data_IF_149343868690
#
_entry.id   IF_149343868690
#
_cell.length_a   1.000
_cell.length_b   1.000
_cell.length_c   1.000
_cell.angle_alpha   90.00
_cell.angle_beta   90.00
_cell.angle_gamma   90.00
#
_symmetry.space_group_name_H-M   'P 1'
#
loop_
_entity.id
_entity.type
_entity.pdbx_description
1 polymer ?
#
# COMPACT_ATOMS: atom_id res chain seq x y z
N UNK A 1 3.73 6.50 1.24
CA UNK A 1 3.93 7.79 2.25
C UNK A 1 2.54 7.84 3.50
N UNK A 2 1.45 8.18 2.41
CA UNK A 2 0.34 8.63 3.11
C UNK A 2 -0.36 6.98 4.18
N UNK A 3 0.31 6.51 3.66
CA UNK A 3 -0.32 4.94 4.53
C UNK A 3 0.09 4.55 5.76
N UNK A 4 1.51 5.69 6.42
CA UNK A 4 1.81 5.91 7.70
C UNK A 4 1.31 6.91 8.53
N UNK A 5 0.36 7.87 7.66
CA UNK A 5 0.04 8.78 8.45
C UNK A 5 -1.68 8.62 9.27
N UNK A 6 -0.99 8.73 10.47
CA UNK A 6 -2.37 8.34 11.29
C UNK A 6 -3.87 8.62 10.59
N UNK A 7 -3.67 9.57 10.08
CA UNK A 7 -5.18 10.31 9.81
C UNK A 7 -5.32 10.35 8.46
N UNK A 8 -4.31 9.73 7.49
CA UNK A 8 -4.78 9.46 6.14
C UNK A 8 -5.59 8.41 5.64
N UNK A 9 -6.05 9.28 4.87
CA UNK A 9 -7.50 8.39 4.19
C UNK A 9 -7.15 8.03 2.71
N UNK A 10 -8.03 7.56 1.72
CA UNK A 10 -7.60 7.42 0.71
C UNK A 10 -7.93 8.85 -0.54
N UNK A 11 -9.04 9.37 0.07
CA UNK A 11 -9.28 10.98 -0.08
C UNK A 11 -7.62 11.78 0.01
N UNK A 12 -7.71 11.70 1.15
CA UNK A 12 -6.18 12.61 1.00
C UNK A 12 -4.96 12.30 0.37
N UNK A 13 -5.16 11.12 0.37
CA UNK A 13 -4.08 10.33 -0.98
C UNK A 13 -3.93 10.83 -1.91
N UNK A 14 -5.42 10.89 -2.95
CA UNK A 14 -6.02 11.10 -4.14
C UNK A 14 -5.70 12.90 -3.86
N UNK A 15 -5.95 13.90 -2.81
CA UNK A 15 -5.38 14.96 -2.93
C UNK A 15 -3.90 15.41 -3.05
N UNK A 16 -3.33 14.44 -2.14
CA UNK A 16 -2.01 14.71 -2.66
C UNK A 16 -1.16 14.47 -3.78
N UNK A 17 -1.61 13.32 -4.53
CA UNK A 17 -1.35 12.97 -5.38
C UNK A 17 -1.77 14.43 -6.76
N UNK A 18 -2.79 14.59 -6.51
CA UNK A 18 -3.32 15.98 -7.59
C UNK A 18 -2.58 17.38 -7.31
N UNK A 19 -2.58 17.53 -5.87
CA UNK A 19 -1.27 18.21 -5.75
C UNK A 19 0.16 18.21 -6.32
N UNK A 20 0.37 17.12 -6.10
CA UNK A 20 2.31 16.90 -7.10
C UNK A 20 2.08 16.65 -8.12
N UNK A 21 0.99 15.87 -8.58
CA UNK A 21 1.32 15.33 -9.75
C UNK A 21 0.04 16.48 -11.08
N UNK A 22 -0.48 16.80 -10.54
CA UNK A 22 -1.53 17.36 -11.08
C UNK A 22 -1.05 18.66 -12.57
N UNK A 23 0.10 19.17 -12.65
CA UNK A 23 0.21 19.27 -13.79
C UNK A 23 1.29 18.53 -15.05
N UNK A 24 1.30 17.54 -14.40
CA UNK A 24 2.26 16.64 -15.41
C UNK A 24 1.59 15.95 -16.31
N UNK A 25 2.12 15.96 -17.57
CA UNK A 25 1.07 15.85 -18.86
C UNK A 25 0.60 14.49 -18.83
N UNK A 26 0.77 13.72 -18.55
CA UNK A 26 0.27 12.09 -18.04
C UNK A 26 -0.72 12.03 -16.87
N UNK A 27 -1.30 13.07 -16.40
CA UNK A 27 -1.59 12.84 -14.88
C UNK A 27 -3.08 14.02 -15.67
N UNK A 28 -4.24 13.17 -15.07
CA UNK A 28 -5.64 14.44 -16.01
C UNK A 28 -6.64 13.89 -14.54
N UNK A 29 -6.76 15.56 -13.88
CA UNK A 29 -7.58 15.12 -12.59
C UNK A 29 -9.02 14.77 -12.99
N UNK A 30 -10.21 14.41 -12.34
CA UNK A 30 -11.19 13.84 -12.20
C UNK A 30 -11.68 14.76 -12.51
N UNK A 31 -12.71 14.78 -13.69
CA UNK A 31 -13.93 15.98 -14.36
C UNK A 31 -15.26 15.81 -13.20
N UNK A 32 -15.14 16.58 -12.56
CA UNK A 32 -16.32 17.02 -11.21
C UNK A 32 -18.01 16.98 -11.69
N UNK A 33 -18.36 16.24 -13.28
CA UNK A 33 -19.74 16.00 -13.47
C UNK A 33 -20.31 15.15 -13.69
N UNK A 34 -19.75 13.96 -13.29
CA UNK A 34 -20.54 12.28 -14.21
C UNK A 34 -19.55 11.46 -13.38
N UNK A 35 -18.67 11.42 -13.57
CA UNK A 35 -17.68 10.23 -13.46
C UNK A 35 -17.45 9.83 -11.61
N UNK A 36 -17.50 8.62 -11.10
CA UNK A 36 -17.12 8.00 -9.88
C UNK A 36 -15.81 7.76 -10.33
N UNK A 37 -14.25 8.93 -9.81
CA UNK A 37 -13.06 8.29 -10.58
C UNK A 37 -12.61 9.44 -9.55
N UNK A 38 -11.01 8.85 -9.44
CA UNK A 38 -10.70 10.00 -8.46
C UNK A 38 -8.82 10.77 -9.21
N UNK A 39 -8.81 10.20 -10.37
CA UNK A 39 -7.76 10.57 -11.32
C UNK A 39 -7.91 9.31 -12.30
N UNK A 40 -7.21 10.23 -13.28
CA UNK A 40 -7.07 9.49 -14.63
C UNK A 40 -5.41 9.37 -15.15
N UNK A 41 -4.55 8.66 -15.18
CA UNK A 41 -3.09 8.16 -16.48
C UNK A 41 -3.34 7.95 -17.67
N UNK A 42 -2.99 8.66 -18.23
CA UNK A 42 -2.67 8.32 -19.53
C UNK A 42 -1.31 7.25 -20.24
N UNK A 43 -1.81 6.29 -19.77
CA UNK A 43 -0.63 5.28 -20.45
C UNK A 43 -0.39 5.04 -21.82
N UNK A 44 0.77 4.33 -22.21
CA UNK A 44 1.31 4.26 -23.46
C UNK A 44 -0.11 3.43 -24.49
N UNK A 45 -0.82 2.39 -23.85
CA UNK A 45 -2.35 2.05 -24.61
C UNK A 45 -3.60 2.77 -24.10
N UNK A 46 -3.33 3.68 -23.72
CA UNK A 46 -4.72 5.04 -23.66
C UNK A 46 -4.94 5.24 -22.24
N UNK A 47 -5.64 6.02 -21.96
CA UNK A 47 -6.18 6.79 -20.68
C UNK A 47 -7.21 5.93 -20.07
N UNK A 48 -6.28 5.53 -18.92
CA UNK A 48 -7.28 4.37 -17.52
C UNK A 48 -7.78 5.52 -16.24
N UNK A 49 -8.95 5.27 -16.13
CA UNK A 49 -9.38 6.11 -15.08
C UNK A 49 -9.35 5.37 -13.52
N UNK A 50 -8.99 6.16 -12.54
CA UNK A 50 -8.42 5.24 -11.54
C UNK A 50 -9.41 5.35 -9.99
N UNK A 51 -10.05 4.87 -9.29
CA UNK A 51 -10.47 4.62 -8.34
C UNK A 51 -9.62 4.24 -7.07
N UNK A 52 -9.21 4.87 -5.79
CA UNK A 52 -8.78 5.25 -4.45
C UNK A 52 -8.89 4.49 -3.80
N UNK A 53 -9.92 3.83 -3.37
CA UNK A 53 -10.91 3.08 -2.72
C UNK A 53 -10.19 2.03 -2.11
N UNK A 54 -9.92 1.97 -0.69
CA UNK A 54 -9.20 1.14 -0.02
C UNK A 54 -7.41 1.23 -0.30
N UNK A 55 -7.15 1.55 -0.69
CA UNK A 55 -5.86 1.96 -1.80
C UNK A 55 -4.40 1.33 -0.73
N UNK A 56 -4.90 2.69 0.45
CA UNK A 56 -3.78 2.69 1.82
C UNK A 56 -4.18 1.20 2.66
N UNK A 57 -5.10 0.93 2.52
CA UNK A 57 -5.39 -0.86 3.84
C UNK A 57 -4.83 -1.62 2.42
N UNK A 58 -5.32 -1.81 1.26
CA UNK A 58 -4.42 -2.38 0.15
C UNK A 58 -2.71 -2.75 0.26
N UNK A 59 -2.00 -1.43 0.24
CA UNK A 59 -0.46 -0.92 -0.10
C UNK A 59 -0.08 -1.48 1.39
N UNK A 60 -0.96 -1.61 2.72
CA UNK A 60 -0.47 -1.63 3.86
C UNK A 60 -0.52 -3.67 4.10
N UNK A 61 -1.18 -3.61 3.74
CA UNK A 61 -1.39 -5.33 3.57
C UNK A 61 -1.51 -5.92 5.31
N UNK A 62 -2.73 -5.35 6.36
CA UNK A 62 -2.42 -5.87 7.43
C UNK A 62 -3.05 -7.24 7.84
N UNK A 63 -2.87 -8.03 8.72
CA UNK A 63 -2.76 -9.53 8.85
C UNK A 63 -3.60 -9.29 9.84
N UNK A 64 -4.71 -10.38 11.25
CA UNK A 64 -4.34 -10.37 12.17
C UNK A 64 -3.13 -11.28 12.59
N UNK A 65 -2.74 -10.69 13.76
CA UNK A 65 -1.44 -11.21 14.31
C UNK A 65 -1.62 -12.87 14.92
N UNK A 66 -2.80 -12.91 15.85
CA UNK A 66 -3.12 -13.77 16.62
C UNK A 66 -3.66 -14.84 15.83
N UNK A 67 -4.10 -14.90 14.35
CA UNK A 67 -4.50 -15.61 13.92
C UNK A 67 -3.85 -16.31 12.86
N UNK A 68 -2.35 -15.63 12.75
CA UNK A 68 -1.18 -15.48 12.13
C UNK A 68 -0.47 -16.68 12.74
N UNK A 69 -0.36 -16.51 13.74
CA UNK A 69 0.59 -17.04 15.18
C UNK A 69 -0.18 -18.74 15.19
N UNK A 70 -1.64 -18.45 15.24
CA UNK A 70 -2.48 -19.86 15.20
C UNK A 70 -1.55 -20.96 14.05
N UNK A 71 -2.11 -20.42 12.98
CA UNK A 71 -1.62 -20.76 11.10
C UNK A 71 -0.32 -21.32 11.66
N UNK A 72 1.03 -20.59 11.75
CA UNK A 72 1.45 -20.86 11.97
C UNK A 72 2.67 -22.47 12.67
N UNK A 73 1.72 -22.22 14.29
CA UNK A 73 1.37 -23.45 15.16
C UNK A 73 0.44 -24.61 15.01
N UNK A 74 -0.12 -25.08 13.46
CA UNK A 74 -1.03 -25.65 13.08
C UNK A 74 -0.26 -26.71 13.48
N UNK A 75 -1.20 -27.84 14.04
CA UNK A 75 -0.89 -29.64 14.06
C UNK A 75 -0.70 -30.61 12.38
N UNK A 76 -1.22 -29.19 11.43
CA UNK A 76 -1.07 -29.99 10.07
C UNK A 76 0.02 -28.78 9.26
N UNK A 77 0.73 -30.60 9.25
CA UNK A 77 2.63 -30.24 8.83
C UNK A 77 2.33 -29.07 7.25
N UNK A 78 1.76 -29.00 6.37
CA UNK A 78 1.41 -28.27 5.53
C UNK A 78 1.17 -26.99 5.79
N UNK A 79 0.12 -26.55 6.62
CA UNK A 79 -0.40 -25.47 7.68
C UNK A 79 1.29 -24.96 7.14
N UNK A 80 1.25 -25.59 8.91
CA UNK A 80 2.36 -25.18 9.23
C UNK A 80 3.84 -24.46 8.59
N UNK A 81 4.34 -25.04 7.80
CA UNK A 81 4.91 -25.19 6.47
C UNK A 81 4.83 -23.76 5.84
N UNK A 82 3.02 -23.69 5.40
CA UNK A 82 2.98 -22.34 4.56
C UNK A 82 3.20 -21.10 5.20
N UNK A 83 2.52 -21.17 7.03
CA UNK A 83 2.97 -20.08 7.60
C UNK A 83 4.28 -20.51 8.28
N UNK A 84 5.30 -20.37 7.94
CA UNK A 84 6.75 -20.73 8.54
C UNK A 84 7.18 -19.02 8.86
N UNK A 85 7.42 -18.27 7.73
CA UNK A 85 7.95 -16.74 7.59
C UNK A 85 6.68 -15.69 7.79
N UNK A 86 6.64 -14.99 9.72
CA UNK A 86 5.67 -14.74 9.45
C UNK A 86 6.41 -12.80 9.85
N UNK A 87 8.01 -13.09 9.47
CA UNK A 87 8.47 -11.62 9.67
C UNK A 87 8.28 -10.42 8.85
N UNK A 88 7.24 -10.75 7.71
CA UNK A 88 6.88 -9.65 6.55
C UNK A 88 5.28 -8.82 7.30
N UNK A 89 4.89 -10.30 7.92
CA UNK A 89 3.59 -9.61 8.46
C UNK A 89 3.29 -8.23 9.51
N UNK A 90 2.19 -7.43 8.87
CA UNK A 90 2.01 -6.41 9.85
C UNK A 90 0.36 -6.48 10.31
N UNK A 91 0.65 -6.10 11.79
CA UNK A 91 -0.48 -6.86 12.36
C UNK A 91 -1.60 -5.43 12.28
N UNK A 92 -2.69 -5.75 11.94
CA UNK A 92 -4.18 -5.01 12.13
C UNK A 92 -4.33 -4.32 13.02
N UNK A 93 -3.84 -4.31 14.29
CA UNK A 93 -3.88 -3.84 15.51
C UNK A 93 -3.35 -2.75 15.57
N UNK A 94 -1.82 -2.80 14.75
CA UNK A 94 -0.51 -2.08 14.78
C UNK A 94 -1.20 -0.54 13.77
N UNK A 95 -1.89 -1.00 12.88
CA UNK A 95 -2.60 0.16 11.65
C UNK A 95 -3.67 0.61 12.37
N UNK A 96 -4.95 -0.06 13.31
CA UNK A 96 -5.69 0.59 13.09
C UNK A 96 -5.71 1.43 14.51
N UNK A 97 -4.28 1.19 15.77
CA UNK A 97 -3.80 1.88 16.39
C UNK A 97 -3.27 3.52 15.62
N UNK A 98 -2.62 3.30 14.61
CA UNK A 98 -2.46 4.28 14.20
C UNK A 98 -3.18 5.43 14.19
N UNK A 99 -4.60 5.62 13.86
CA UNK A 99 -5.66 6.73 14.24
C UNK A 99 -5.78 7.40 15.36
N UNK A 100 -5.43 6.83 16.36
CA UNK A 100 -5.59 8.02 17.75
C UNK A 100 -4.52 8.24 18.25
N UNK A 101 -3.05 7.45 17.70
CA UNK A 101 -1.68 8.56 17.81
C UNK A 101 -2.13 10.17 17.23
N UNK A 102 -2.23 10.83 18.07
CA UNK A 102 -1.52 11.91 17.86
C UNK A 102 -0.47 12.98 17.88
N UNK A 103 0.62 12.25 17.95
CA UNK A 103 1.89 12.71 17.86
C UNK A 103 2.92 12.13 16.91
N UNK A 104 3.20 13.04 15.80
CA UNK A 104 3.75 13.15 14.56
C UNK A 104 5.17 11.95 14.33
N UNK A 105 4.72 11.35 13.26
CA UNK A 105 6.10 10.75 12.72
C UNK A 105 6.29 10.06 13.44
N UNK A 106 5.55 8.50 13.29
CA UNK A 106 6.92 7.33 13.72
C UNK A 106 7.90 7.02 12.94
N UNK A 107 9.04 7.90 14.20
CA UNK A 107 10.67 7.17 13.53
C UNK A 107 10.78 5.90 13.46
N UNK A 108 11.28 5.92 12.11
CA UNK A 108 11.83 4.67 10.94
C UNK A 108 12.47 3.81 12.12
N UNK A 109 11.97 3.00 13.19
CA UNK A 109 12.86 2.17 13.90
C UNK A 109 13.33 1.17 12.98
N UNK A 110 14.60 0.54 13.57
CA UNK A 110 15.24 0.01 12.41
C UNK A 110 14.47 -1.40 12.15
N UNK A 111 14.17 -2.18 10.75
CA UNK A 111 13.04 -3.01 10.44
C UNK A 111 11.57 -2.48 9.76
N UNK A 112 11.77 -1.23 9.50
CA UNK A 112 10.91 -1.07 8.43
C UNK A 112 10.18 -1.42 7.58
N UNK A 113 8.59 -1.99 7.82
CA UNK A 113 7.47 -2.59 7.21
C UNK A 113 7.31 -1.74 5.82
N UNK A 114 7.85 -2.66 5.05
CA UNK A 114 8.02 -2.30 3.57
C UNK A 114 6.14 -2.59 3.06
N UNK A 115 5.92 -1.81 2.57
CA UNK A 115 4.26 -1.37 1.36
C UNK A 115 4.45 -2.33 0.47
N UNK A 116 3.59 -3.39 -0.15
CA UNK A 116 3.25 -4.01 -0.90
C UNK A 116 3.72 -3.10 -2.14
N UNK A 117 3.56 -1.96 -2.32
CA UNK A 117 3.52 -1.39 -3.57
C UNK A 117 5.46 -1.02 -3.64
N UNK A 118 6.07 -1.15 -2.78
CA UNK A 118 7.86 -0.68 -2.22
C UNK A 118 8.37 -2.17 -3.34
N UNK A 119 7.59 -3.50 -2.03
CA UNK A 119 7.90 -4.92 -2.27
C UNK A 119 8.38 -5.00 -4.06
N UNK A 120 7.13 -4.46 -4.31
CA UNK A 120 6.33 -4.97 -5.79
C UNK A 120 7.49 -3.70 -6.88
N UNK A 121 7.72 -2.87 -6.36
CA UNK A 121 8.91 -1.75 -7.22
C UNK A 121 10.13 -2.22 -7.36
N UNK A 122 10.56 -2.78 -6.48
CA UNK A 122 12.26 -3.77 -5.96
C UNK A 122 12.19 -4.83 -6.87
N UNK A 123 11.09 -5.79 -6.59
CA UNK A 123 11.19 -6.99 -7.70
C UNK A 123 10.97 -6.67 -9.10
N UNK A 124 10.28 -5.90 -9.33
CA UNK A 124 10.05 -5.38 -10.96
C UNK A 124 11.59 -4.71 -11.11
N UNK A 125 12.52 -3.96 -10.82
CA UNK A 125 13.49 -3.39 -10.77
C UNK A 125 14.61 -4.14 -10.78
N UNK A 126 14.80 -5.39 -10.05
CA UNK A 126 15.94 -6.65 -10.13
C UNK A 126 15.63 -7.28 -11.70
N UNK A 127 14.17 -7.69 -12.06
CA UNK A 127 13.69 -8.43 -13.39
C UNK A 127 14.31 -7.19 -14.67
N UNK A 128 14.01 -6.01 -14.83
CA UNK A 128 14.41 -4.64 -15.44
C UNK A 128 15.79 -4.79 -15.35
N UNK A 129 16.76 -4.83 -14.61
CA UNK A 129 18.53 -4.65 -14.37
C UNK A 129 18.82 -5.97 -15.23
N UNK A 130 17.90 -7.19 -15.10
CA UNK A 130 18.44 -8.67 -15.84
C UNK A 130 18.18 -8.70 -16.73
N UNK A 131 16.83 -7.76 -17.57
CA UNK A 131 16.50 -8.10 -18.75
C UNK A 131 17.30 -6.92 -20.03
N UNK A 132 18.25 -6.06 -19.21
CA UNK A 132 19.03 -5.03 -19.81
C UNK A 132 20.59 -4.88 -19.50
N UNK A 133 21.07 -5.91 -19.74
CA UNK A 133 22.11 -6.93 -19.39
C UNK A 133 21.79 -8.03 -20.54
#
# INVERSE_FOLDING_TARGET
EECWFPKATDKSFVEKVVQEQGTHPKFQKPKKLKDDVDFCIIHYAGKVDYKADEWLMKNMDPLNESVATLLNQSTDKFTAELWRDMDHIVGLDKVAGMSDSTYGAFKTREGMFRTVGQLYKEQLGNLMTTLRN
#
